data_IF_851049178576
#
_entry.id   IF_851049178576
#
_cell.length_a   1.000
_cell.length_b   1.000
_cell.length_c   1.000
_cell.angle_alpha   90.00
_cell.angle_beta   90.00
_cell.angle_gamma   90.00
#
_symmetry.space_group_name_H-M   'P 1'
#
loop_
_entity.id
_entity.type
_entity.pdbx_description
1 polymer ?
#
# COMPACT_ATOMS: atom_id res chain seq x y z
N UNK A 1 -4.97 -6.09 10.32
CA UNK A 1 -3.99 -5.41 9.64
C UNK A 1 -3.46 -5.13 11.15
N UNK A 2 -3.45 -5.51 12.39
CA UNK A 2 -3.70 -4.94 13.62
C UNK A 2 -1.64 -5.42 13.97
N UNK A 3 -1.45 -6.30 13.12
CA UNK A 3 0.25 -6.73 13.75
C UNK A 3 1.21 -6.16 12.85
N UNK A 4 1.09 -5.79 11.48
CA UNK A 4 1.93 -4.88 10.73
C UNK A 4 2.93 -4.43 11.85
N UNK A 5 3.12 -3.32 12.75
CA UNK A 5 4.07 -2.71 13.50
C UNK A 5 4.87 -3.94 13.93
N UNK A 6 4.39 -4.98 14.75
CA UNK A 6 5.16 -6.21 15.20
C UNK A 6 6.03 -7.12 14.33
N UNK A 7 5.04 -7.30 13.11
CA UNK A 7 5.72 -8.21 12.15
C UNK A 7 7.13 -7.92 11.00
N UNK A 8 6.84 -6.29 11.13
CA UNK A 8 8.13 -5.70 10.90
C UNK A 8 9.17 -5.51 11.72
N UNK A 9 9.25 -5.57 13.37
CA UNK A 9 9.81 -5.62 14.05
C UNK A 9 10.54 -7.36 14.65
N UNK A 10 9.41 -8.01 14.31
CA UNK A 10 10.40 -9.43 14.00
C UNK A 10 10.94 -9.99 13.47
N UNK A 11 10.35 -8.84 12.35
CA UNK A 11 11.64 -9.62 10.45
C UNK A 11 13.07 -8.93 11.13
N UNK A 12 13.25 -7.74 11.30
CA UNK A 12 14.33 -6.77 11.46
C UNK A 12 14.92 -7.71 12.65
N UNK A 13 14.37 -8.06 13.79
CA UNK A 13 15.05 -8.83 15.40
C UNK A 13 15.45 -9.75 14.58
N UNK A 14 14.95 -10.92 13.37
CA UNK A 14 15.08 -12.56 13.20
C UNK A 14 16.73 -11.74 12.47
N UNK A 15 17.02 -10.80 11.40
CA UNK A 15 17.70 -10.85 10.35
C UNK A 15 18.89 -10.63 10.96
N UNK A 16 18.76 -9.50 12.41
CA UNK A 16 19.91 -8.74 12.98
C UNK A 16 20.85 -10.02 13.79
N UNK A 17 19.36 -10.56 14.87
CA UNK A 17 20.05 -12.32 15.30
C UNK A 17 20.51 -13.25 14.67
N UNK A 18 20.75 -13.22 12.88
CA UNK A 18 21.40 -14.06 12.05
C UNK A 18 20.55 -15.26 11.90
N UNK A 19 19.26 -15.55 12.53
CA UNK A 19 17.88 -16.48 12.30
C UNK A 19 17.83 -16.62 10.46
N UNK A 20 17.84 -15.19 9.86
CA UNK A 20 18.00 -15.50 8.60
C UNK A 20 19.57 -14.68 7.80
N UNK A 21 19.31 -15.06 6.83
CA UNK A 21 20.64 -14.42 5.86
C UNK A 21 20.10 -12.52 5.67
N UNK A 22 19.14 -12.54 5.05
CA UNK A 22 18.47 -10.65 5.03
C UNK A 22 17.21 -10.37 5.12
N UNK A 23 16.75 -9.74 5.30
CA UNK A 23 15.50 -8.77 5.82
C UNK A 23 14.44 -9.83 4.60
N UNK A 24 14.41 -9.79 3.41
CA UNK A 24 13.33 -10.15 2.87
C UNK A 24 13.00 -11.99 2.55
N UNK A 25 14.64 -12.34 3.51
CA UNK A 25 14.35 -14.44 3.45
C UNK A 25 13.18 -14.03 5.23
N UNK A 26 13.75 -13.35 5.88
CA UNK A 26 12.95 -13.26 7.17
C UNK A 26 11.82 -12.85 7.10
N UNK A 27 11.11 -11.94 6.43
CA UNK A 27 9.96 -11.61 5.33
C UNK A 27 9.32 -12.26 5.18
N UNK A 28 9.44 -13.12 4.18
CA UNK A 28 9.28 -14.25 3.74
C UNK A 28 8.42 -15.83 4.74
N UNK A 29 9.26 -15.90 5.45
CA UNK A 29 9.11 -17.11 6.33
C UNK A 29 8.19 -16.32 7.19
N UNK A 30 8.32 -15.12 7.99
CA UNK A 30 7.56 -14.24 9.15
C UNK A 30 6.53 -14.15 9.20
N UNK A 31 6.02 -13.04 7.88
CA UNK A 31 4.87 -12.40 7.51
C UNK A 31 4.04 -13.03 6.56
N UNK A 32 2.44 -12.74 6.86
CA UNK A 32 1.45 -13.79 6.32
C UNK A 32 1.28 -12.69 4.72
N UNK A 33 1.19 -13.90 3.61
CA UNK A 33 1.11 -13.56 2.41
C UNK A 33 -0.04 -12.41 1.83
N UNK A 34 0.15 -12.10 1.15
CA UNK A 34 -1.11 -11.41 0.21
C UNK A 34 -2.54 -12.49 0.86
N UNK A 35 -3.36 -11.73 0.84
CA UNK A 35 -4.57 -12.54 1.25
C UNK A 35 -5.86 -12.15 0.06
N UNK A 36 -5.68 -11.31 -0.59
CA UNK A 36 -6.52 -10.58 -1.37
C UNK A 36 -5.25 -9.87 -3.04
N UNK A 37 -5.48 -10.27 -4.06
CA UNK A 37 -4.85 -9.66 -4.90
C UNK A 37 -6.11 -8.72 -5.91
N UNK A 38 -6.17 -7.50 -5.74
CA UNK A 38 -7.23 -7.05 -6.63
C UNK A 38 -6.50 -6.53 -8.12
N UNK A 39 -6.74 -6.70 -8.97
CA UNK A 39 -6.39 -6.57 -10.50
C UNK A 39 -7.38 -5.09 -11.00
N UNK A 40 -6.87 -4.44 -11.43
CA UNK A 40 -7.27 -2.80 -12.24
C UNK A 40 -8.03 -3.97 -13.09
N UNK A 41 -9.65 -3.25 -13.56
CA UNK A 41 -10.56 -3.52 -13.93
C UNK A 41 -10.13 -2.55 -15.39
N UNK A 42 -9.67 -2.53 -16.65
CA UNK A 42 -9.63 -1.79 -17.32
C UNK A 42 -10.83 -0.65 -18.13
N UNK A 43 -12.10 -1.49 -18.21
CA UNK A 43 -13.49 -0.56 -18.33
C UNK A 43 -13.93 0.23 -17.35
N UNK A 44 -13.38 -0.27 -15.92
CA UNK A 44 -13.69 0.78 -15.08
C UNK A 44 -12.54 1.45 -14.67
N UNK A 45 -11.47 1.41 -15.24
CA UNK A 45 -10.36 2.10 -15.18
C UNK A 45 -10.69 3.38 -15.74
N UNK A 46 -11.23 3.16 -16.99
CA UNK A 46 -11.74 4.51 -17.85
C UNK A 46 -12.68 5.20 -17.47
N UNK A 47 -13.65 5.06 -16.45
CA UNK A 47 -14.68 5.41 -15.95
C UNK A 47 -14.06 6.28 -14.31
N UNK A 48 -13.35 5.55 -14.23
CA UNK A 48 -12.77 6.69 -13.10
C UNK A 48 -11.74 7.68 -12.84
N UNK A 49 -11.12 7.75 -14.17
CA UNK A 49 -10.29 8.41 -14.68
C UNK A 49 -10.94 9.87 -14.90
N UNK A 50 -12.32 9.53 -16.04
CA UNK A 50 -13.34 10.69 -16.06
C UNK A 50 -13.35 11.76 -14.82
N UNK A 51 -13.59 10.76 -14.04
CA UNK A 51 -14.47 10.97 -12.26
C UNK A 51 -13.33 11.75 -11.90
N UNK A 52 -12.23 11.14 -11.96
CA UNK A 52 -10.88 11.70 -11.33
C UNK A 52 -10.62 13.18 -11.66
N UNK A 53 -10.44 13.41 -13.20
CA UNK A 53 -10.82 14.97 -13.53
C UNK A 53 -11.27 15.72 -12.87
N UNK A 54 -13.24 15.37 -12.74
CA UNK A 54 -14.18 15.88 -12.47
C UNK A 54 -13.58 16.69 -10.75
N UNK A 55 -13.25 15.47 -10.39
CA UNK A 55 -13.18 15.80 -8.96
C UNK A 55 -11.82 16.71 -8.64
N UNK A 56 -10.61 16.59 -9.51
CA UNK A 56 -9.65 17.71 -9.71
C UNK A 56 -10.02 19.17 -9.65
N UNK A 57 -10.97 19.17 -10.60
CA UNK A 57 -11.64 20.65 -10.99
C UNK A 57 -11.99 21.44 -10.11
N UNK A 58 -12.75 20.66 -9.89
CA UNK A 58 -13.62 21.00 -8.27
C UNK A 58 -12.87 21.39 -6.99
N UNK A 59 -11.86 20.30 -6.90
CA UNK A 59 -10.82 20.93 -5.46
C UNK A 59 -10.27 22.04 -5.97
N UNK A 60 -9.43 21.99 -7.23
CA UNK A 60 -8.79 23.30 -7.87
C UNK A 60 -10.01 24.89 -7.41
N UNK A 61 -10.86 24.64 -8.06
CA UNK A 61 -12.20 25.63 -8.03
C UNK A 61 -12.36 25.85 -6.62
N UNK A 62 -12.61 24.77 -5.58
CA UNK A 62 -12.98 25.19 -4.03
C UNK A 62 -11.27 26.10 -3.34
N UNK A 63 -10.31 25.55 -3.87
CA UNK A 63 -8.74 25.99 -3.39
C UNK A 63 -9.01 27.37 -3.71
N UNK A 64 -9.44 27.95 -5.25
CA UNK A 64 -9.30 29.03 -6.02
C UNK A 64 -10.45 30.12 -5.08
N UNK A 65 -11.40 29.69 -4.95
CA UNK A 65 -12.38 30.77 -4.24
C UNK A 65 -12.11 30.88 -2.34
N UNK A 66 -10.89 29.62 -2.00
CA UNK A 66 -10.57 30.25 -0.27
C UNK A 66 -9.29 30.83 -0.26
N UNK A 67 -8.66 31.46 -1.40
CA UNK A 67 -7.44 32.43 -1.21
C UNK A 67 -7.86 33.46 -1.14
#
# INVERSE_FOLDING_TARGET
GDQSPAIGAAVFAATAAGLYPDIFTAQKALSAGTERIHKPDPARAAVYNTLYEQYRKLGSFIEGETK
#
